data_IF_811264277288
#
_entry.id   IF_811264277288
#
_cell.length_a   1.000
_cell.length_b   1.000
_cell.length_c   1.000
_cell.angle_alpha   90.00
_cell.angle_beta   90.00
_cell.angle_gamma   90.00
#
_symmetry.space_group_name_H-M   'P 1'
#
loop_
_entity.id
_entity.type
_entity.pdbx_description
1 polymer ?
#
# COMPACT_ATOMS: atom_id res chain seq x y z
N UNK A 1 54.33 49.33 -16.31
CA UNK A 1 53.67 48.33 -16.67
C UNK A 1 52.88 47.19 -16.31
N UNK A 2 51.54 47.47 -15.67
CA UNK A 2 50.26 46.57 -16.18
C UNK A 2 50.68 45.28 -16.62
N UNK A 3 49.73 44.04 -15.86
CA UNK A 3 49.05 43.38 -15.90
C UNK A 3 48.65 42.86 -14.48
N UNK A 4 46.92 42.83 -13.97
CA UNK A 4 46.03 42.46 -13.50
C UNK A 4 45.84 41.20 -13.56
N UNK A 5 45.90 41.02 -12.31
CA UNK A 5 45.11 39.20 -11.88
C UNK A 5 44.54 39.61 -10.83
N UNK A 6 42.88 39.48 -11.22
CA UNK A 6 41.89 39.55 -10.65
C UNK A 6 41.29 38.55 -9.60
N UNK A 7 40.08 38.60 -8.70
CA UNK A 7 39.51 37.94 -8.49
C UNK A 7 39.77 36.20 -8.02
N UNK A 8 38.60 36.33 -6.88
CA UNK A 8 38.03 35.22 -6.62
C UNK A 8 38.39 34.07 -5.55
N UNK A 9 38.79 33.84 -4.44
CA UNK A 9 38.32 32.70 -3.76
C UNK A 9 36.61 32.38 -4.00
N UNK A 10 36.35 31.48 -4.51
CA UNK A 10 35.24 31.19 -4.11
C UNK A 10 34.63 29.86 -3.05
N UNK A 11 34.00 30.82 -2.51
CA UNK A 11 33.44 29.66 -1.86
C UNK A 11 32.85 28.53 -2.36
N UNK A 12 33.30 27.81 -1.93
CA UNK A 12 32.42 26.35 -2.66
C UNK A 12 31.27 26.14 -2.27
N UNK A 13 30.43 26.44 -2.53
CA UNK A 13 28.82 25.89 -2.07
C UNK A 13 28.75 25.05 -1.54
N UNK A 14 28.20 24.72 -0.66
CA UNK A 14 27.27 23.56 -0.16
C UNK A 14 26.68 22.81 -0.75
N UNK A 15 26.94 22.08 -2.21
CA UNK A 15 25.88 21.45 -2.72
C UNK A 15 26.18 19.89 -2.56
N UNK A 16 25.89 18.90 -1.28
CA UNK A 16 25.24 18.00 -1.75
C UNK A 16 23.79 18.40 -0.51
N UNK A 17 23.14 18.76 -1.87
CA UNK A 17 21.51 18.43 -1.64
C UNK A 17 21.30 17.15 -2.12
N UNK A 18 20.98 16.39 -1.36
CA UNK A 18 20.02 15.42 -1.67
C UNK A 18 20.18 14.05 -2.42
N UNK A 19 20.33 13.31 -1.33
CA UNK A 19 20.28 11.88 -1.64
C UNK A 19 19.17 11.36 -1.65
N UNK A 20 18.61 11.59 -3.16
CA UNK A 20 17.44 11.94 -4.23
C UNK A 20 17.14 10.21 -3.12
N UNK A 21 16.49 10.63 -2.35
CA UNK A 21 15.58 8.91 -1.78
C UNK A 21 14.64 8.36 -2.65
N UNK A 22 14.65 7.30 -3.28
CA UNK A 22 14.29 6.58 -4.85
C UNK A 22 12.72 6.80 -4.31
N UNK A 23 11.86 7.72 -4.08
CA UNK A 23 10.38 7.78 -4.00
C UNK A 23 9.56 8.14 -5.59
N UNK A 24 8.95 7.09 -5.66
CA UNK A 24 7.96 6.93 -7.07
C UNK A 24 7.09 7.89 -6.50
N UNK A 25 6.28 8.40 -7.29
CA UNK A 25 5.32 9.68 -6.90
C UNK A 25 3.98 8.67 -6.28
N UNK A 26 4.06 9.60 -5.05
CA UNK A 26 2.48 9.28 -4.49
C UNK A 26 1.14 9.10 -5.03
N UNK A 27 0.10 8.01 -4.30
CA UNK A 27 -0.78 8.30 -5.26
C UNK A 27 -1.47 8.88 -4.11
N UNK A 28 -2.02 10.37 -4.81
CA UNK A 28 -2.84 11.54 -3.78
C UNK A 28 -4.12 11.16 -3.70
N UNK A 29 -4.80 11.37 -2.27
CA UNK A 29 -5.89 10.96 -2.10
C UNK A 29 -6.44 12.50 -1.48
N UNK A 30 -7.50 12.68 -2.37
CA UNK A 30 -8.07 14.63 -2.03
C UNK A 30 -9.74 13.90 -1.12
N UNK A 31 -9.46 14.75 0.20
CA UNK A 31 -10.86 14.37 0.75
C UNK A 31 -11.66 15.26 0.85
N UNK A 32 -12.76 14.94 0.69
CA UNK A 32 -13.96 15.87 1.42
C UNK A 32 -14.74 15.60 2.12
N UNK A 33 -14.98 16.44 3.50
CA UNK A 33 -15.64 15.93 4.47
C UNK A 33 -16.84 16.76 4.86
N UNK A 34 -18.42 16.38 4.14
CA UNK A 34 -18.97 16.96 4.79
C UNK A 34 -19.34 17.50 6.36
N UNK A 35 -18.34 16.86 7.35
CA UNK A 35 -18.15 17.05 8.39
C UNK A 35 -16.53 16.90 8.81
N UNK A 36 -16.04 17.33 9.66
CA UNK A 36 -14.55 17.17 9.87
C UNK A 36 -14.59 15.93 10.76
N UNK A 37 -14.06 14.89 10.61
CA UNK A 37 -13.59 13.73 12.04
C UNK A 37 -13.34 14.40 12.86
N UNK A 38 -13.08 13.89 13.99
CA UNK A 38 -11.82 14.02 14.87
C UNK A 38 -10.22 13.43 14.40
N UNK A 39 -9.56 14.10 14.84
CA UNK A 39 -8.18 13.73 14.69
C UNK A 39 -7.36 12.37 14.84
N UNK A 40 -9.23 11.68 16.13
CA UNK A 40 -8.15 10.27 16.28
C UNK A 40 -9.09 9.52 15.31
N UNK A 41 -10.03 9.03 14.98
CA UNK A 41 -10.82 8.65 13.87
C UNK A 41 -10.04 9.18 12.30
N UNK A 42 -9.21 10.47 12.22
CA UNK A 42 -8.65 10.58 10.98
C UNK A 42 -7.06 9.74 10.56
N UNK A 43 -6.52 10.04 11.82
CA UNK A 43 -4.88 9.26 12.36
C UNK A 43 -5.58 7.98 12.17
N UNK A 44 -6.21 7.51 12.88
CA UNK A 44 -6.60 5.77 12.24
C UNK A 44 -7.33 5.50 10.96
N UNK A 45 -7.92 6.02 10.01
CA UNK A 45 -8.17 5.90 8.49
C UNK A 45 -7.02 6.00 7.88
N UNK A 46 -5.97 7.00 8.17
CA UNK A 46 -4.79 6.69 7.46
C UNK A 46 -3.98 5.79 8.15
N UNK A 47 -3.63 5.21 8.91
CA UNK A 47 -2.68 4.43 9.14
C UNK A 47 -3.21 3.36 8.33
N UNK A 48 -4.38 2.73 8.99
CA UNK A 48 -4.94 1.29 8.47
C UNK A 48 -4.72 1.76 7.07
N UNK A 49 -5.66 2.36 6.28
CA UNK A 49 -5.14 2.32 4.47
C UNK A 49 -4.05 2.27 4.34
N UNK A 50 -3.18 3.12 5.01
CA UNK A 50 -1.54 2.84 4.96
C UNK A 50 -1.06 1.87 4.81
N UNK A 51 -1.76 0.52 5.77
CA UNK A 51 -1.16 -0.75 6.34
C UNK A 51 -1.78 -1.81 5.42
N UNK A 52 -3.24 -1.63 4.50
CA UNK A 52 -3.63 -2.51 3.53
C UNK A 52 -2.90 -2.47 2.39
N UNK A 53 -2.21 -0.72 1.80
CA UNK A 53 -1.39 -0.78 0.58
C UNK A 53 0.03 -0.67 0.48
N UNK A 54 0.04 -0.84 1.83
CA UNK A 54 1.73 -1.15 2.25
C UNK A 54 2.47 -2.07 1.40
N UNK A 55 1.70 -3.21 1.07
CA UNK A 55 2.43 -4.12 0.41
C UNK A 55 2.85 -4.16 -0.67
N UNK A 56 1.82 -3.12 -1.11
CA UNK A 56 1.53 -2.76 -2.96
C UNK A 56 2.88 -1.96 -3.10
N UNK A 57 3.15 -1.58 -2.00
CA UNK A 57 4.56 -0.20 -2.51
C UNK A 57 3.91 1.37 -2.49
N UNK A 58 2.39 1.57 -2.45
CA UNK A 58 1.78 2.68 -2.55
C UNK A 58 2.68 3.73 -1.52
N UNK A 59 2.72 4.87 -1.67
CA UNK A 59 3.21 5.80 -0.64
C UNK A 59 1.31 6.48 -0.91
N UNK A 60 0.89 6.85 0.27
CA UNK A 60 -0.44 7.60 0.17
C UNK A 60 0.05 9.00 0.74
N UNK A 61 -0.58 10.14 -0.13
CA UNK A 61 -0.68 11.61 0.08
C UNK A 61 -2.06 12.06 0.54
N UNK A 62 -2.39 11.81 1.91
CA UNK A 62 -3.78 12.64 1.77
C UNK A 62 -3.64 14.52 2.04
N UNK A 63 -4.53 14.55 0.92
CA UNK A 63 -5.02 16.80 0.57
C UNK A 63 -6.46 16.53 0.74
N UNK A 64 -6.74 18.06 1.49
CA UNK A 64 -8.15 18.30 1.28
C UNK A 64 -8.04 18.39 -0.02
N UNK A 65 -9.84 18.41 -0.66
CA UNK A 65 -9.68 19.01 -1.61
C UNK A 65 -10.07 20.30 -2.07
N UNK A 66 -10.10 20.79 -1.49
CA UNK A 66 -10.54 22.33 -0.95
C UNK A 66 -9.22 22.78 -0.33
N UNK A 67 -8.08 23.61 -0.80
CA UNK A 67 -7.03 23.78 -0.34
C UNK A 67 -5.84 24.65 -1.55
N UNK A 68 -4.55 25.00 -1.05
CA UNK A 68 -3.83 25.79 -2.36
C UNK A 68 -3.73 24.45 -2.94
N UNK A 69 -3.95 24.52 -4.22
CA UNK A 69 -3.05 23.72 -5.72
C UNK A 69 -1.65 23.66 -5.45
N UNK A 70 -1.18 22.14 -5.45
CA UNK A 70 -0.03 22.16 -5.44
C UNK A 70 0.28 21.71 -7.34
N UNK A 71 1.14 22.62 -7.59
CA UNK A 71 1.45 21.73 -9.19
C UNK A 71 2.62 20.26 -9.21
N UNK A 72 2.41 20.08 -8.05
CA UNK A 72 3.14 18.25 -7.49
C UNK A 72 2.52 17.32 -8.87
N UNK A 73 3.54 16.71 -9.58
CA UNK A 73 3.12 15.48 -10.30
C UNK A 73 2.81 14.15 -9.61
N UNK A 74 1.90 13.66 -9.36
CA UNK A 74 1.17 12.76 -9.07
C UNK A 74 1.52 11.43 -9.91
N UNK A 75 1.58 9.81 -9.21
CA UNK A 75 1.19 9.31 -10.33
C UNK A 75 -0.20 8.88 -10.14
N UNK A 76 -0.97 8.86 -9.19
CA UNK A 76 -2.72 9.09 -9.85
C UNK A 76 -2.96 9.30 -8.41
N UNK A 77 -4.09 10.15 -8.72
CA UNK A 77 -5.08 10.83 -7.68
C UNK A 77 -6.51 9.71 -7.51
N UNK A 78 -7.37 9.95 -6.70
CA UNK A 78 -8.42 9.70 -5.88
C UNK A 78 -9.31 11.12 -5.56
N UNK A 79 -10.51 11.38 -5.03
CA UNK A 79 -11.00 11.98 -4.83
C UNK A 79 -11.96 11.63 -3.96
N UNK A 80 -12.13 11.64 -2.55
CA UNK A 80 -13.07 10.88 -1.69
C UNK A 80 -13.81 11.44 -1.18
N UNK A 81 -15.34 11.85 -1.18
CA UNK A 81 -15.98 12.36 -0.69
C UNK A 81 -16.59 11.34 0.69
N UNK A 82 -16.74 12.05 2.10
CA UNK A 82 -16.90 11.66 3.26
C UNK A 82 -18.80 12.17 3.70
N UNK A 83 -19.62 11.39 3.34
CA UNK A 83 -20.62 11.76 3.31
C UNK A 83 -21.25 11.24 4.89
N UNK A 84 -22.02 12.89 5.40
CA UNK A 84 -22.77 12.55 6.94
C UNK A 84 -21.32 12.59 8.02
N UNK A 85 -21.81 12.16 9.10
CA UNK A 85 -20.85 12.08 10.21
C UNK A 85 -19.51 10.97 10.48
N UNK A 86 -18.34 11.44 10.57
CA UNK A 86 -17.68 10.62 10.73
C UNK A 86 -16.45 10.91 12.04
N UNK A 87 -17.16 10.80 12.79
CA UNK A 87 -16.88 10.70 14.71
C UNK A 87 -17.24 9.63 15.20
N UNK A 88 -17.20 9.56 16.27
CA UNK A 88 -17.90 8.07 17.26
C UNK A 88 -18.38 8.88 18.18
N UNK A 89 -19.07 10.62 18.59
CA UNK A 89 -19.81 10.90 18.82
C UNK A 89 -21.36 10.38 19.41
N UNK A 90 -21.74 10.28 20.44
CA UNK A 90 -23.32 10.40 20.30
C UNK A 90 -23.87 9.02 19.61
N UNK A 91 -23.05 8.18 19.58
CA UNK A 91 -23.26 6.73 19.37
C UNK A 91 -24.82 5.97 19.98
N UNK A 92 -25.78 5.44 19.27
CA UNK A 92 -26.83 5.35 19.56
C UNK A 92 -27.78 3.70 19.10
N UNK A 93 -28.00 2.82 19.88
CA UNK A 93 -28.25 1.62 19.25
C UNK A 93 -29.82 1.84 17.93
N UNK A 94 -29.08 1.49 16.75
CA UNK A 94 -30.31 2.29 15.19
C UNK A 94 -30.17 0.56 14.68
N UNK A 95 -31.65 0.05 14.08
CA UNK A 95 -31.17 -0.75 13.17
C UNK A 95 -30.87 -0.31 11.95
N UNK A 96 -30.25 -1.25 11.24
CA UNK A 96 -29.44 -0.72 10.01
C UNK A 96 -30.07 -1.53 9.38
N UNK A 97 -30.55 -1.21 7.94
CA UNK A 97 -30.85 -1.37 6.85
C UNK A 97 -29.86 -2.12 6.40
N UNK A 98 -29.54 -3.74 5.58
CA UNK A 98 -28.98 -3.89 4.68
C UNK A 98 -28.39 -2.95 3.09
N UNK A 99 -27.24 -2.80 2.94
CA UNK A 99 -26.94 -2.00 1.64
C UNK A 99 -25.43 -1.42 1.82
N UNK A 100 -24.76 -0.63 0.77
CA UNK A 100 -23.79 0.36 0.38
C UNK A 100 -23.11 1.01 1.56
N UNK A 101 -22.10 0.51 1.88
CA UNK A 101 -20.98 1.53 2.88
C UNK A 101 -20.63 2.61 2.35
N UNK A 102 -20.04 2.15 0.66
CA UNK A 102 -19.24 3.38 0.53
C UNK A 102 -19.10 2.46 -1.39
N UNK A 103 -19.04 3.83 -2.50
CA UNK A 103 -19.23 3.41 -3.67
C UNK A 103 -18.28 3.83 -4.49
N UNK A 104 -17.89 3.76 -6.13
CA UNK A 104 -17.50 4.20 -6.72
C UNK A 104 -18.25 4.65 -7.96
N UNK A 105 -17.91 5.52 -8.64
CA UNK A 105 -18.80 5.89 -9.77
C UNK A 105 -18.47 5.42 -11.26
N UNK A 106 -19.34 4.99 -11.93
CA UNK A 106 -18.86 4.73 -13.11
C UNK A 106 -19.39 5.78 -14.64
N UNK A 107 -18.76 5.97 -15.67
CA UNK A 107 -19.39 6.56 -16.62
C UNK A 107 -18.59 5.89 -17.48
N UNK A 108 -19.97 5.47 -18.63
CA UNK A 108 -19.24 4.88 -20.09
C UNK A 108 -18.85 3.56 -19.84
N UNK A 109 -18.58 2.70 -18.76
CA UNK A 109 -18.05 1.44 -18.45
C UNK A 109 -16.55 1.43 -17.97
N UNK A 110 -16.08 3.00 -17.48
CA UNK A 110 -15.15 3.21 -16.68
C UNK A 110 -15.58 3.43 -15.55
N UNK A 111 -14.82 2.85 -14.47
CA UNK A 111 -14.37 2.78 -12.99
C UNK A 111 -13.77 4.51 -13.19
N UNK A 112 -14.26 5.39 -12.30
CA UNK A 112 -14.19 6.60 -11.99
C UNK A 112 -13.18 6.72 -10.51
N UNK A 113 -11.87 7.21 -10.41
CA UNK A 113 -11.73 7.88 -9.44
C UNK A 113 -11.84 8.47 -8.25
N UNK A 114 -13.60 8.39 -8.08
CA UNK A 114 -13.85 9.23 -7.24
C UNK A 114 -14.80 8.27 -6.67
N UNK A 115 -14.98 8.65 -5.25
CA UNK A 115 -15.42 7.24 -4.47
C UNK A 115 -16.13 8.18 -3.20
N UNK A 116 -17.10 8.04 -2.75
CA UNK A 116 -18.26 8.25 -1.84
C UNK A 116 -18.21 6.97 -0.40
N UNK A 117 -18.08 7.83 0.62
CA UNK A 117 -18.30 7.00 2.17
C UNK A 117 -19.38 7.77 2.93
N UNK A 118 -20.30 6.62 2.95
CA UNK A 118 -21.11 6.78 3.60
C UNK A 118 -21.10 6.89 5.30
N UNK A 119 -20.74 7.72 5.88
CA UNK A 119 -20.31 7.55 7.02
C UNK A 119 -21.20 7.39 8.63
N UNK A 120 -22.15 8.04 7.83
CA UNK A 120 -24.28 8.11 8.71
C UNK A 120 -24.36 6.19 8.67
N UNK A 121 -24.13 5.71 7.77
CA UNK A 121 -24.64 4.32 7.22
C UNK A 121 -23.60 3.26 8.37
N UNK A 122 -22.16 3.84 7.82
CA UNK A 122 -21.05 2.91 8.59
C UNK A 122 -20.93 3.26 9.73
N UNK A 123 -21.39 4.61 10.84
CA UNK A 123 -21.86 4.47 12.25
C UNK A 123 -22.86 3.82 12.08
N UNK A 124 -23.85 3.37 11.86
CA UNK A 124 -24.71 2.65 12.04
C UNK A 124 -24.78 1.30 11.64
N UNK A 125 -23.81 0.78 11.11
CA UNK A 125 -23.74 -0.71 11.40
C UNK A 125 -22.44 -0.97 11.75
N UNK A 126 -21.44 -0.27 12.91
CA UNK A 126 -20.47 -0.29 13.68
C UNK A 126 -20.84 -0.24 15.20
N UNK A 127 -21.86 0.84 15.21
CA UNK A 127 -22.16 1.30 16.44
C UNK A 127 -22.61 0.45 17.76
N UNK A 128 -22.97 -0.47 17.36
CA UNK A 128 -23.80 -2.04 18.26
C UNK A 128 -22.48 -2.49 18.80
N UNK A 129 -21.36 -2.40 18.34
CA UNK A 129 -20.06 -3.23 18.44
C UNK A 129 -19.56 -2.21 19.52
N UNK A 130 -19.29 -1.27 18.45
CA UNK A 130 -18.27 -0.45 19.29
C UNK A 130 -19.44 0.59 20.80
N UNK A 131 -20.16 0.58 20.98
CA UNK A 131 -21.26 0.85 22.64
C UNK A 131 -20.59 -0.72 23.32
N UNK A 132 -19.96 -1.55 22.84
CA UNK A 132 -19.58 -2.41 23.45
C UNK A 132 -18.03 -2.50 24.47
N UNK A 133 -17.25 -2.01 23.15
CA UNK A 133 -15.78 -1.30 23.55
C UNK A 133 -15.58 -0.11 24.41
N UNK A 134 -14.04 -0.21 24.82
CA UNK A 134 -13.84 0.72 25.53
C UNK A 134 -13.67 2.25 24.68
N UNK A 135 -14.51 3.30 25.90
CA UNK A 135 -14.67 4.74 25.02
C UNK A 135 -13.21 4.94 24.51
N UNK A 136 -12.01 4.63 24.69
CA UNK A 136 -10.62 5.11 24.50
C UNK A 136 -10.47 4.79 22.93
N UNK A 137 -10.87 3.42 22.62
CA UNK A 137 -10.44 2.60 21.38
C UNK A 137 -11.60 2.92 20.52
N UNK A 138 -12.33 3.41 20.56
CA UNK A 138 -14.08 3.53 19.75
C UNK A 138 -13.46 4.10 18.26
N UNK A 139 -12.27 5.65 18.59
CA UNK A 139 -12.24 6.59 16.99
C UNK A 139 -11.23 5.76 16.52
N UNK A 140 -10.10 5.16 17.14
CA UNK A 140 -9.24 3.96 16.28
C UNK A 140 -9.82 3.01 15.41
N UNK A 141 -11.17 2.00 16.22
CA UNK A 141 -11.83 1.32 15.71
C UNK A 141 -12.86 1.57 14.55
N UNK A 142 -13.36 3.00 14.81
CA UNK A 142 -14.18 3.50 13.45
C UNK A 142 -13.52 3.69 12.53
N UNK A 143 -12.34 4.57 12.70
CA UNK A 143 -11.27 5.04 11.49
C UNK A 143 -10.65 3.78 10.74
N UNK A 144 -10.76 2.60 11.37
CA UNK A 144 -10.28 1.82 10.85
C UNK A 144 -10.97 1.09 10.03
N UNK A 145 -12.12 0.52 10.51
CA UNK A 145 -13.38 0.23 9.65
C UNK A 145 -14.06 1.09 8.37
N UNK A 146 -13.61 2.30 8.08
CA UNK A 146 -13.78 3.23 7.41
C UNK A 146 -12.53 3.02 6.65
N UNK A 147 -11.20 3.00 6.91
CA UNK A 147 -10.56 2.26 6.01
C UNK A 147 -10.68 1.18 5.15
N UNK A 148 -11.07 0.29 5.89
CA UNK A 148 -11.36 -1.26 5.24
C UNK A 148 -12.45 -1.02 4.24
N UNK A 149 -13.75 -0.20 4.10
CA UNK A 149 -14.25 0.11 3.39
C UNK A 149 -13.96 1.39 1.86
N UNK A 150 -13.49 2.35 2.26
CA UNK A 150 -11.99 2.95 1.22
C UNK A 150 -11.83 2.02 0.72
N UNK A 151 -10.64 1.31 1.17
CA UNK A 151 -9.88 0.17 0.68
C UNK A 151 -10.58 -0.72 -0.27
N UNK A 152 -12.11 -1.34 0.31
CA UNK A 152 -12.43 -1.93 -1.10
C UNK A 152 -12.88 -1.19 -2.66
N UNK A 153 -13.27 0.05 -2.10
CA UNK A 153 -13.54 0.94 -2.65
C UNK A 153 -12.23 1.15 -3.96
N UNK A 154 -11.41 1.46 -3.84
CA UNK A 154 -9.62 1.76 -3.86
C UNK A 154 -9.64 0.58 -4.85
N UNK A 155 -10.07 -0.63 -4.71
CA UNK A 155 -9.73 -1.88 -4.88
C UNK A 155 -10.80 -2.13 -6.30
N UNK A 156 -11.68 -1.80 -6.93
CA UNK A 156 -12.62 -1.74 -7.77
C UNK A 156 -11.77 0.02 -8.59
N UNK A 157 -11.35 0.63 -8.23
CA UNK A 157 -10.56 1.42 -9.01
C UNK A 157 -9.70 1.36 -9.64
N UNK A 158 -8.47 0.56 -8.64
CA UNK A 158 -7.47 0.32 -9.56
C UNK A 158 -6.74 -1.17 -10.20
N UNK A 159 -7.59 -2.29 -9.34
CA UNK A 159 -8.37 -3.17 -10.09
C UNK A 159 -8.78 -3.05 -11.56
N UNK A 160 -9.98 -2.35 -11.90
CA UNK A 160 -10.33 -1.63 -12.87
C UNK A 160 -11.50 -3.08 -12.74
N UNK A 161 -12.06 -3.37 -11.85
CA UNK A 161 -13.22 -4.36 -11.63
C UNK A 161 -14.17 -4.00 -11.07
N UNK A 162 -15.57 -4.40 -11.62
CA UNK A 162 -16.78 -4.45 -11.45
C UNK A 162 -17.30 -5.30 -10.60
N UNK A 163 -16.37 -6.30 -10.18
CA UNK A 163 -16.60 -7.52 -9.83
C UNK A 163 -15.76 -7.80 -7.95
N UNK A 164 -16.56 -8.48 -7.02
CA UNK A 164 -16.10 -8.15 -6.08
C UNK A 164 -15.59 -9.69 -5.77
N UNK A 165 -14.28 -9.29 -4.79
CA UNK A 165 -13.39 -10.29 -4.59
C UNK A 165 -14.21 -11.74 -3.78
N UNK A 166 -13.56 -12.67 -3.01
CA UNK A 166 -13.86 -13.61 -2.61
C UNK A 166 -13.70 -13.68 -1.36
N UNK A 167 -13.01 -12.72 -0.91
CA UNK A 167 -12.59 -12.55 0.34
C UNK A 167 -11.64 -11.44 1.14
N UNK A 168 -11.31 -10.88 2.35
CA UNK A 168 -10.50 -9.73 2.95
C UNK A 168 -11.50 -8.51 2.60
N UNK A 169 -10.33 -8.25 2.71
CA UNK A 169 -11.09 -5.98 2.28
C UNK A 169 -12.08 -5.86 0.46
N UNK A 170 -11.98 -6.89 -0.04
CA UNK A 170 -12.37 -7.01 -1.56
C UNK A 170 -13.83 -7.69 -1.65
N UNK A 171 -14.23 -8.43 -0.49
CA UNK A 171 -15.39 -9.01 -0.26
C UNK A 171 -16.82 -8.37 -0.24
N UNK A 172 -17.91 -9.07 -1.10
CA UNK A 172 -18.90 -8.00 -1.23
C UNK A 172 -20.10 -7.70 0.00
N UNK A 173 -19.68 -8.15 1.18
CA UNK A 173 -20.32 -8.13 2.33
C UNK A 173 -19.10 -8.36 3.75
N UNK A 174 -19.78 -7.24 4.54
CA UNK A 174 -19.10 -6.97 5.37
C UNK A 174 -19.76 -7.57 6.94
N UNK A 175 -19.11 -8.07 7.83
CA UNK A 175 -19.78 -8.41 9.01
C UNK A 175 -18.80 -6.84 10.43
N UNK A 176 -19.70 -6.70 10.66
CA UNK A 176 -19.05 -5.09 11.80
C UNK A 176 -17.65 -6.06 12.66
N UNK A 177 -17.39 -7.39 12.92
CA UNK A 177 -16.52 -8.13 13.22
C UNK A 177 -15.29 -7.84 12.51
N UNK A 178 -15.63 -7.98 11.44
CA UNK A 178 -14.39 -8.41 10.34
C UNK A 178 -14.02 -6.90 10.18
N UNK A 179 -14.82 -5.53 9.64
CA UNK A 179 -14.49 -4.22 10.18
C UNK A 179 -13.55 -3.76 11.47
N UNK A 180 -13.93 -4.51 12.31
CA UNK A 180 -13.39 -3.85 13.85
C UNK A 180 -12.03 -4.95 14.01
N UNK A 181 -11.81 -6.08 13.35
CA UNK A 181 -10.84 -7.12 13.76
C UNK A 181 -9.27 -6.27 13.79
N UNK A 182 -8.24 -6.81 14.27
CA UNK A 182 -7.30 -6.53 14.38
C UNK A 182 -6.72 -6.84 12.84
N UNK A 183 -6.83 -7.74 11.91
CA UNK A 183 -6.40 -7.76 10.51
C UNK A 183 -7.68 -8.22 9.83
N UNK A 184 -7.86 -7.61 8.53
CA UNK A 184 -8.54 -7.52 7.59
C UNK A 184 -7.72 -7.02 6.09
N UNK A 185 -7.10 -7.78 5.76
CA UNK A 185 -5.86 -7.68 4.67
C UNK A 185 -6.74 -7.69 3.36
N UNK A 186 -6.32 -7.96 2.13
CA UNK A 186 -6.84 -8.37 0.68
C UNK A 186 -6.13 -9.86 0.63
N UNK A 187 -7.34 -10.50 -0.10
CA UNK A 187 -6.61 -11.74 -0.22
C UNK A 187 -5.52 -12.13 -1.64
N UNK A 188 -4.77 -13.08 -2.05
CA UNK A 188 -3.46 -13.08 -2.51
C UNK A 188 -4.44 -12.45 -3.80
N UNK A 189 -5.08 -13.17 -4.42
CA UNK A 189 -5.78 -13.03 -5.72
C UNK A 189 -6.20 -11.69 -6.23
N UNK A 190 -6.67 -11.22 -5.28
CA UNK A 190 -7.48 -9.48 -5.52
C UNK A 190 -5.86 -8.79 -5.42
N UNK A 191 -5.19 -8.86 -4.41
CA UNK A 191 -3.75 -8.11 -4.05
C UNK A 191 -3.28 -8.37 -5.43
N UNK A 192 -3.19 -9.23 -6.32
CA UNK A 192 -2.52 -9.58 -7.82
C UNK A 192 -3.22 -8.95 -8.46
N UNK A 193 -4.53 -8.80 -8.72
CA UNK A 193 -5.71 -7.79 -9.61
C UNK A 193 -5.20 -6.26 -9.57
N UNK A 194 -4.78 -5.96 -7.91
CA UNK A 194 -4.02 -4.46 -7.49
C UNK A 194 -3.25 -4.36 -8.50
N UNK A 195 -1.95 -5.40 -8.58
CA UNK A 195 -0.70 -4.73 -9.13
C UNK A 195 -0.39 -5.38 -10.78
N UNK A 196 -1.62 -6.10 -11.22
CA UNK A 196 -1.81 -5.81 -12.21
C UNK A 196 -2.76 -5.29 -13.49
N UNK A 197 -3.39 -4.31 -12.76
CA UNK A 197 -4.42 -2.99 -12.95
C UNK A 197 -3.67 -1.88 -13.10
N UNK A 198 -4.56 -0.63 -12.99
CA UNK A 198 -3.62 0.53 -13.05
C UNK A 198 -2.78 0.67 -12.72
N UNK A 199 -2.71 0.21 -11.49
CA UNK A 199 -1.77 0.49 -10.41
C UNK A 199 -0.13 -0.43 -10.69
N UNK A 200 -0.23 -0.82 -12.21
CA UNK A 200 0.80 -1.61 -12.02
C UNK A 200 2.19 -0.23 -12.89
N UNK A 201 0.79 0.64 -13.58
CA UNK A 201 1.25 1.98 -14.43
C UNK A 201 1.71 2.93 -13.74
N UNK A 202 1.55 3.04 -12.20
CA UNK A 202 2.23 3.44 -11.37
C UNK A 202 3.08 3.18 -10.76
N UNK A 203 3.10 2.09 -10.45
CA UNK A 203 4.49 1.51 -9.94
C UNK A 203 5.71 1.46 -11.21
N UNK A 204 5.18 0.71 -12.33
CA UNK A 204 6.13 1.51 -13.08
C UNK A 204 7.29 2.56 -13.21
N UNK A 205 7.12 3.72 -12.45
CA UNK A 205 7.55 4.83 -12.70
C UNK A 205 8.80 4.45 -11.36
N UNK A 206 8.86 3.56 -10.81
CA UNK A 206 9.97 3.13 -9.86
C UNK A 206 11.15 2.51 -10.91
N UNK A 207 10.92 2.08 -12.21
CA UNK A 207 12.15 1.77 -12.79
C UNK A 207 13.10 2.68 -12.78
N UNK A 208 14.63 2.82 -12.35
CA UNK A 208 15.48 3.89 -12.98
C UNK A 208 15.82 3.19 -14.62
N UNK A 209 15.82 4.11 -15.47
CA UNK A 209 16.32 4.18 -16.58
C UNK A 209 17.81 3.38 -17.18
N UNK A 210 17.89 2.54 -16.49
CA UNK A 210 18.91 1.98 -16.94
C UNK A 210 18.75 0.11 -16.89
N UNK A 211 18.57 0.00 -17.98
CA UNK A 211 18.49 -1.40 -18.35
C UNK A 211 20.45 -2.21 -17.64
N UNK A 212 20.44 -3.01 -17.15
CA UNK A 212 21.14 -3.26 -16.14
C UNK A 212 20.63 -5.48 -16.35
N UNK A 213 21.27 -5.80 -17.17
CA UNK A 213 20.76 -7.38 -17.43
C UNK A 213 20.14 -8.18 -16.15
N UNK A 214 19.46 -9.27 -16.33
CA UNK A 214 18.65 -9.64 -15.48
C UNK A 214 19.45 -10.41 -14.00
N UNK A 215 20.57 -10.33 -14.00
CA UNK A 215 21.51 -10.28 -12.76
C UNK A 215 21.39 -9.36 -11.57
N UNK A 216 22.35 -8.11 -12.52
CA UNK A 216 22.18 -6.53 -12.10
C UNK A 216 20.89 -6.68 -11.32
N UNK A 217 19.63 -6.27 -11.54
CA UNK A 217 18.42 -6.38 -11.98
C UNK A 217 17.55 -7.07 -10.55
N UNK A 218 17.95 -8.77 -10.61
CA UNK A 218 17.35 -9.46 -9.44
C UNK A 218 18.26 -8.95 -8.03
N UNK A 219 19.26 -8.76 -8.07
CA UNK A 219 20.24 -8.33 -6.78
C UNK A 219 19.53 -7.27 -6.00
N UNK A 220 19.11 -6.28 -6.98
CA UNK A 220 18.66 -5.12 -6.34
C UNK A 220 16.94 -5.12 -6.13
N UNK A 221 16.41 -6.15 -6.88
CA UNK A 221 14.98 -6.26 -6.43
C UNK A 221 15.13 -7.10 -5.57
N UNK A 222 16.07 -8.03 -4.81
CA UNK A 222 16.17 -9.07 -3.83
C UNK A 222 16.51 -8.14 -2.52
N UNK A 223 17.12 -6.82 -2.89
CA UNK A 223 17.42 -6.13 -1.66
C UNK A 223 16.18 -4.59 -1.20
N UNK A 224 15.50 -4.50 -2.61
CA UNK A 224 14.80 -3.51 -2.55
C UNK A 224 13.24 -4.00 -1.94
N UNK A 225 12.97 -5.09 -2.21
CA UNK A 225 11.93 -6.15 -1.46
C UNK A 225 12.22 -6.84 -0.42
N UNK A 226 13.27 -6.53 0.32
CA UNK A 226 13.29 -6.92 1.63
C UNK A 226 13.58 -8.51 1.93
N UNK A 227 14.22 -8.87 0.92
CA UNK A 227 14.16 -10.80 0.80
C UNK A 227 15.30 -11.06 2.46
N UNK A 228 16.17 -10.06 2.43
CA UNK A 228 17.60 -9.97 2.96
C UNK A 228 17.21 -10.01 4.27
N UNK A 229 16.32 -9.50 4.90
CA UNK A 229 15.64 -9.32 6.32
C UNK A 229 15.81 -10.60 7.10
N UNK A 230 14.96 -11.35 6.08
CA UNK A 230 14.23 -12.84 6.71
C UNK A 230 15.15 -14.42 6.02
N UNK A 231 15.82 -14.10 4.65
CA UNK A 231 16.32 -14.74 4.27
C UNK A 231 18.14 -14.61 4.25
N UNK A 232 18.89 -13.48 4.73
CA UNK A 232 20.05 -13.09 4.66
C UNK A 232 20.24 -12.14 3.24
N UNK A 233 21.11 -11.46 3.45
CA UNK A 233 21.63 -10.65 2.78
C UNK A 233 21.74 -11.12 1.05
N UNK A 234 22.61 -12.68 0.97
CA UNK A 234 22.82 -13.21 -0.72
C UNK A 234 21.85 -14.59 -0.46
N UNK A 235 20.94 -14.55 0.82
CA UNK A 235 19.54 -16.14 0.57
C UNK A 235 20.54 -16.74 1.36
N UNK A 236 21.59 -17.19 2.42
CA UNK A 236 22.03 -17.66 3.26
C UNK A 236 21.10 -18.47 4.59
N UNK A 237 20.20 -17.47 4.75
CA UNK A 237 19.13 -17.92 5.70
C UNK A 237 19.49 -16.92 7.01
N UNK A 238 18.62 -16.94 7.74
CA UNK A 238 18.20 -16.65 8.93
C UNK A 238 17.49 -17.54 9.83
N UNK A 239 18.03 -17.00 10.84
CA UNK A 239 17.03 -17.33 12.69
C UNK A 239 15.55 -17.25 12.01
N UNK A 240 15.51 -16.09 11.05
CA UNK A 240 13.67 -15.94 10.41
C UNK A 240 13.39 -16.91 9.41
N UNK A 241 13.95 -17.27 8.53
CA UNK A 241 13.75 -17.85 7.37
C UNK A 241 14.79 -18.46 7.30
N UNK A 242 14.64 -19.75 6.16
CA UNK A 242 16.05 -21.02 5.48
C UNK A 242 16.41 -20.43 4.88
N UNK A 243 17.60 -21.12 4.32
CA UNK A 243 18.37 -20.55 3.65
C UNK A 243 17.74 -21.14 1.64
N UNK A 244 17.65 -19.55 0.92
CA UNK A 244 17.57 -19.96 -0.02
C UNK A 244 18.43 -20.16 -1.29
N UNK A 245 19.88 -20.24 -0.88
CA UNK A 245 21.01 -21.41 -1.53
C UNK A 245 20.84 -22.49 -0.38
N UNK A 246 21.14 -23.54 -0.96
CA UNK A 246 21.98 -24.34 -0.69
C UNK A 246 24.21 -24.67 -0.64
N UNK A 247 24.16 -25.23 0.33
CA UNK A 247 25.61 -25.01 -0.23
C UNK A 247 25.98 -25.32 -1.28
N UNK A 248 26.19 -25.04 -2.31
CA UNK A 248 26.72 -25.41 -4.05
C UNK A 248 26.26 -26.63 -4.95
N UNK A 249 24.83 -26.04 -4.62
CA UNK A 249 23.73 -26.32 -5.94
C UNK A 249 23.17 -25.43 -6.28
N UNK A 250 22.87 -25.06 -7.83
CA UNK A 250 22.59 -24.35 -8.74
C UNK A 250 20.69 -25.14 -8.26
N UNK A 251 19.75 -23.91 -8.25
CA UNK A 251 18.31 -24.23 -7.92
C UNK A 251 17.75 -24.19 -9.34
N UNK A 252 17.40 -24.75 -9.44
CA UNK A 252 15.70 -25.24 -10.87
C UNK A 252 14.90 -23.63 -10.44
N UNK A 253 14.62 -22.72 -11.52
CA UNK A 253 14.21 -21.32 -11.57
C UNK A 253 12.82 -22.14 -11.06
N UNK A 254 12.05 -22.77 -12.01
CA UNK A 254 10.81 -22.61 -11.44
C UNK A 254 10.13 -23.43 -10.36
N UNK A 255 11.39 -24.69 -9.78
CA UNK A 255 10.53 -24.81 -8.73
C UNK A 255 11.44 -23.76 -7.32
N UNK A 256 11.67 -22.63 -7.16
CA UNK A 256 11.95 -21.96 -6.61
C UNK A 256 10.75 -20.90 -7.00
N UNK A 257 10.49 -20.26 -8.09
CA UNK A 257 8.93 -19.72 -8.51
C UNK A 257 8.07 -20.65 -8.12
N UNK A 258 8.06 -21.40 -7.73
CA UNK A 258 6.53 -22.82 -7.05
C UNK A 258 6.27 -22.47 -5.70
N UNK A 259 7.68 -22.55 -5.35
CA UNK A 259 8.13 -22.48 -3.69
C UNK A 259 7.98 -21.17 -3.12
N UNK A 260 8.32 -19.76 -4.20
CA UNK A 260 7.87 -18.68 -3.37
C UNK A 260 6.43 -18.54 -4.06
N UNK A 261 5.44 -18.80 -4.55
CA UNK A 261 4.17 -18.74 -4.89
C UNK A 261 3.49 -19.48 -3.23
N UNK A 262 3.81 -20.55 -3.33
CA UNK A 262 3.17 -21.53 -2.32
C UNK A 262 3.89 -20.83 -0.98
N UNK A 263 4.74 -20.43 -0.52
CA UNK A 263 5.06 -19.84 1.13
C UNK A 263 4.63 -18.24 1.24
N UNK A 264 3.86 -17.54 -0.18
CA UNK A 264 4.15 -15.98 -0.19
C UNK A 264 3.30 -15.58 0.72
N UNK A 265 2.33 -16.12 0.80
CA UNK A 265 1.44 -15.74 2.13
C UNK A 265 1.89 -16.26 3.27
N UNK A 266 2.61 -16.99 3.73
CA UNK A 266 3.46 -17.32 5.08
C UNK A 266 4.40 -16.28 5.28
N UNK A 267 5.37 -15.95 4.38
CA UNK A 267 6.55 -14.90 4.04
C UNK A 267 5.61 -13.41 4.58
N UNK A 268 4.65 -13.18 3.83
CA UNK A 268 3.85 -11.76 4.35
C UNK A 268 3.53 -11.37 5.87
N UNK A 269 2.59 -12.78 6.27
CA UNK A 269 1.98 -12.82 7.59
C UNK A 269 3.89 -12.74 8.50
N UNK A 270 4.73 -13.29 8.24
CA UNK A 270 5.95 -13.53 9.18
C UNK A 270 6.46 -12.07 9.08
N UNK A 271 6.36 -11.52 7.71
CA UNK A 271 7.14 -10.15 7.65
C UNK A 271 6.51 -9.08 8.62
N UNK A 272 4.96 -9.03 8.82
CA UNK A 272 4.19 -8.12 9.43
C UNK A 272 4.27 -8.63 10.85
N UNK A 273 4.03 -9.78 11.62
CA UNK A 273 4.86 -10.32 13.11
C UNK A 273 6.48 -9.72 13.24
N UNK A 274 7.15 -9.56 12.18
CA UNK A 274 8.35 -9.45 12.73
C UNK A 274 8.80 -7.31 12.15
N UNK A 275 7.51 -7.19 12.16
CA UNK A 275 7.55 -5.67 11.77
C UNK A 275 8.82 -5.01 10.90
N UNK A 276 9.15 -6.09 9.57
CA UNK A 276 9.91 -6.00 8.51
C UNK A 276 9.01 -5.53 7.18
N UNK A 277 9.83 -4.44 6.45
CA UNK A 277 8.71 -3.62 5.33
C UNK A 277 9.36 -4.88 3.80
N UNK A 278 8.23 -5.60 3.81
CA UNK A 278 8.72 -6.40 2.38
C UNK A 278 7.68 -5.69 1.38
N UNK A 279 8.34 -5.81 0.55
CA UNK A 279 7.40 -5.65 -0.93
C UNK A 279 6.87 -6.70 -1.34
N UNK A 280 6.09 -6.42 -2.11
CA UNK A 280 5.81 -8.07 -2.99
C UNK A 280 6.56 -7.62 -4.24
N UNK A 281 7.38 -8.55 -4.71
CA UNK A 281 7.80 -8.69 -6.03
C UNK A 281 6.95 -8.82 -7.03
N UNK A 282 6.65 -8.49 -8.30
CA UNK A 282 6.37 -8.95 -9.60
C UNK A 282 6.39 -9.70 -10.18
N UNK A 283 6.06 -10.28 -10.93
CA UNK A 283 6.34 -11.59 -12.18
C UNK A 283 7.84 -11.60 -12.64
N UNK A 284 7.95 -10.39 -12.98
CA UNK A 284 9.44 -10.03 -13.27
C UNK A 284 10.45 -9.89 -12.48
N UNK A 285 9.73 -9.10 -11.54
CA UNK A 285 11.39 -9.08 -10.14
C UNK A 285 11.66 -10.38 -9.46
N UNK A 286 10.41 -11.34 -9.66
CA UNK A 286 10.45 -12.64 -8.92
C UNK A 286 11.61 -13.47 -10.33
N UNK A 287 11.33 -13.22 -11.31
CA UNK A 287 11.86 -13.90 -12.56
C UNK A 287 13.19 -13.47 -12.41
N UNK A 288 13.88 -12.09 -12.39
CA UNK A 288 15.24 -11.90 -12.08
C UNK A 288 16.19 -11.87 -10.47
N UNK A 289 15.24 -12.20 -9.33
CA UNK A 289 15.91 -12.41 -8.07
C UNK A 289 16.02 -13.84 -8.42
N UNK A 290 14.89 -14.71 -8.93
CA UNK A 290 15.27 -16.27 -8.93
C UNK A 290 16.56 -16.78 -9.58
N UNK A 291 16.35 -15.45 -11.17
CA UNK A 291 18.14 -16.49 -11.95
C UNK A 291 19.05 -15.78 -11.16
N UNK A 292 19.13 -14.63 -10.31
CA UNK A 292 20.40 -14.42 -8.99
C UNK A 292 20.46 -15.43 -8.49
N UNK A 293 19.42 -16.10 -7.37
CA UNK A 293 19.92 -16.66 -6.45
C UNK A 293 20.07 -18.07 -7.16
N UNK A 294 19.67 -18.29 -8.70
CA UNK A 294 20.08 -19.58 -9.15
C UNK A 294 21.38 -20.06 -9.76
N UNK A 295 22.08 -18.50 -10.37
CA UNK A 295 23.58 -18.90 -10.80
C UNK A 295 24.50 -18.78 -9.66
N UNK A 296 24.16 -18.66 -8.63
CA UNK A 296 25.36 -18.24 -7.52
C UNK A 296 26.10 -16.98 -7.74
N UNK A 297 26.69 -16.39 -6.56
CA UNK A 297 27.29 -15.03 -6.91
C UNK A 297 28.66 -15.50 -6.91
N UNK A 298 29.51 -15.11 -8.37
CA UNK A 298 30.78 -14.83 -8.32
C UNK A 298 31.10 -13.20 -7.19
#
# INVERSE_FOLDING_TARGET
MRKYLVCLALSALSALSGIRDGSGAPLRIYTDFQRDPTGGVQSSLERELASLVAPIGLRLEWRPLVGPASSEASAALVVVTFKGRCDVTGLEPRHLEPGALAWTHINDGIILPFVDVDCDRLRDFTQAKLLQMDPRFREQLYGRAMARVLGHELYHVFAETRHHGKGGVAQPAFTTGELLSEHFDFAEKEFRSLLSGKLRALLSFRKPSGDKGPVRSGRADYAVNGCGACHGAGGQGTQWAPALRGSGKTLDPNVLTTRFEKKREDMFRRSRDLKFDWLFPSDEEVRDIVTVLSTGLE
#
